data_IF_291314764653
#
_entry.id   IF_291314764653
#
_cell.length_a   1.000
_cell.length_b   1.000
_cell.length_c   1.000
_cell.angle_alpha   90.00
_cell.angle_beta   90.00
_cell.angle_gamma   90.00
#
_symmetry.space_group_name_H-M   'P 1'
#
loop_
_entity.id
_entity.type
_entity.pdbx_description
1 polymer ?
#
# COMPACT_ATOMS: atom_id res chain seq x y z
N UNK A 1 33.98 27.43 5.82
CA UNK A 1 32.85 26.69 4.90
C UNK A 1 31.89 27.04 6.26
N UNK A 2 30.80 27.44 6.06
CA UNK A 2 29.03 27.52 6.14
C UNK A 2 28.57 26.35 5.40
N UNK A 3 27.82 25.76 6.95
CA UNK A 3 26.59 25.60 5.95
C UNK A 3 26.12 23.94 6.34
N UNK A 4 24.90 24.05 7.39
CA UNK A 4 23.35 24.31 7.57
C UNK A 4 22.82 23.71 8.71
N UNK A 5 22.07 24.22 9.33
CA UNK A 5 21.46 23.38 10.47
C UNK A 5 20.30 22.47 9.89
N UNK A 6 19.60 21.60 10.31
CA UNK A 6 18.63 20.95 10.07
C UNK A 6 18.12 20.73 11.43
N UNK A 7 17.33 21.04 12.06
CA UNK A 7 16.66 20.82 13.52
C UNK A 7 15.36 20.58 12.73
N UNK A 8 15.06 18.96 12.91
CA UNK A 8 13.81 18.32 12.97
C UNK A 8 13.16 18.08 14.57
N UNK A 9 12.66 18.27 14.38
CA UNK A 9 11.92 18.51 15.60
C UNK A 9 11.27 17.24 15.97
N UNK A 10 11.34 16.43 16.38
CA UNK A 10 10.50 15.09 16.54
C UNK A 10 9.94 15.66 18.13
N UNK A 11 8.62 15.79 17.83
CA UNK A 11 7.18 16.53 19.25
C UNK A 11 7.21 14.87 20.26
N UNK A 12 7.82 14.78 21.27
CA UNK A 12 7.19 14.00 22.18
C UNK A 12 5.94 14.14 22.33
N UNK A 13 5.13 13.46 22.15
CA UNK A 13 3.46 13.18 22.68
C UNK A 13 3.28 11.95 23.68
N UNK A 14 3.85 12.29 25.03
CA UNK A 14 3.33 11.52 25.82
C UNK A 14 1.81 11.95 26.04
N UNK A 15 0.62 11.44 25.55
CA UNK A 15 -0.87 11.16 25.78
C UNK A 15 -1.64 11.03 24.36
N UNK A 16 -1.39 9.62 23.70
CA UNK A 16 -2.48 9.19 23.24
C UNK A 16 -2.33 7.70 22.74
N UNK A 17 -2.00 6.85 23.70
CA UNK A 17 -2.85 5.59 23.54
C UNK A 17 -4.25 5.55 23.19
N UNK A 18 -4.98 6.13 22.93
CA UNK A 18 -6.09 6.07 22.48
C UNK A 18 -6.78 6.78 20.81
N UNK A 19 -5.83 7.42 20.38
CA UNK A 19 -6.23 8.07 18.91
C UNK A 19 -5.79 6.74 18.16
N UNK A 20 -4.69 6.37 18.51
CA UNK A 20 -4.11 5.12 17.11
C UNK A 20 -4.98 4.20 16.54
N UNK A 21 -5.16 4.54 15.42
CA UNK A 21 -6.36 3.44 14.86
C UNK A 21 -5.85 2.62 13.63
N UNK A 22 -6.07 1.54 13.74
CA UNK A 22 -5.72 0.43 12.15
C UNK A 22 -6.43 0.82 11.17
N UNK A 23 -6.11 1.09 9.86
CA UNK A 23 -6.77 1.59 9.01
C UNK A 23 -7.46 0.29 8.13
N UNK A 24 -7.99 0.01 7.82
CA UNK A 24 -8.50 -1.27 7.33
C UNK A 24 -8.12 -1.61 5.82
N UNK A 25 -7.77 -0.12 5.32
CA UNK A 25 -7.18 -0.14 3.90
C UNK A 25 -5.81 -0.72 3.50
N UNK A 26 -5.10 0.33 4.16
CA UNK A 26 -3.40 -0.05 4.45
C UNK A 26 -3.12 -0.77 5.42
N UNK A 27 -3.91 -1.38 6.10
CA UNK A 27 -3.11 -2.02 7.55
C UNK A 27 -2.10 -1.18 8.53
N UNK A 28 -2.03 0.01 7.80
CA UNK A 28 -1.33 0.93 9.06
C UNK A 28 -1.48 1.70 10.10
N UNK A 29 -0.83 1.85 11.10
CA UNK A 29 -1.55 2.40 12.55
C UNK A 29 -1.52 4.08 12.32
N UNK A 30 -2.85 4.70 11.91
CA UNK A 30 -2.80 6.11 12.03
C UNK A 30 -3.14 6.72 13.47
N UNK A 31 -2.86 8.09 13.27
CA UNK A 31 -3.58 8.72 14.48
C UNK A 31 -4.70 9.40 13.49
N UNK A 32 -6.09 9.28 14.50
CA UNK A 32 -7.08 9.86 13.82
C UNK A 32 -7.16 11.59 13.69
N UNK A 33 -6.20 11.79 14.73
CA UNK A 33 -6.40 13.68 14.52
C UNK A 33 -5.36 14.38 13.20
N UNK A 34 -4.08 13.68 12.60
CA UNK A 34 -3.44 13.68 11.96
C UNK A 34 -3.96 13.36 10.06
N UNK A 35 -5.03 12.37 10.01
CA UNK A 35 -5.54 12.12 8.88
C UNK A 35 -5.69 13.09 7.89
N UNK A 36 -5.60 12.74 6.45
CA UNK A 36 -5.14 14.06 5.76
C UNK A 36 -6.20 12.92 4.07
N UNK A 37 -6.05 13.58 3.12
CA UNK A 37 -6.49 12.78 2.20
C UNK A 37 -5.37 12.05 1.79
N UNK A 38 -4.31 12.48 1.77
CA UNK A 38 -3.29 12.46 1.15
C UNK A 38 -2.21 10.92 2.39
N UNK A 39 -2.46 10.63 3.28
CA UNK A 39 -2.20 10.05 4.32
C UNK A 39 -1.97 8.40 4.26
N UNK A 40 -3.02 7.72 3.92
CA UNK A 40 -3.33 6.78 3.72
C UNK A 40 -3.17 6.29 2.23
N UNK A 41 -1.77 5.02 2.04
CA UNK A 41 -1.59 4.39 0.92
C UNK A 41 -2.04 2.97 0.92
N UNK A 42 -2.96 2.95 -0.28
CA UNK A 42 -3.24 1.28 -0.19
C UNK A 42 -3.47 1.11 -1.82
N UNK A 43 -3.56 -0.56 -1.95
CA UNK A 43 -4.38 -0.63 -2.94
C UNK A 43 -5.50 -0.92 -2.92
N UNK A 44 -6.06 -0.23 -3.83
CA UNK A 44 -7.70 -0.38 -3.87
C UNK A 44 -8.03 -1.78 -4.50
N UNK A 45 -7.26 -2.66 -5.92
CA UNK A 45 -7.83 -3.25 -6.11
C UNK A 45 -6.85 -5.00 -5.52
N UNK A 46 -7.02 -5.96 -5.53
CA UNK A 46 -6.20 -6.98 -5.14
C UNK A 46 -5.15 -7.52 -6.01
N UNK A 47 -4.36 -8.25 -4.93
CA UNK A 47 -3.01 -8.75 -5.86
C UNK A 47 -3.74 -9.88 -6.43
N UNK A 48 -3.50 -9.71 -7.93
CA UNK A 48 -4.32 -10.99 -8.86
C UNK A 48 -2.81 -11.59 -9.23
N UNK A 49 -2.84 -13.29 -9.31
CA UNK A 49 -2.18 -14.11 -9.63
C UNK A 49 -3.02 -14.56 -11.01
N UNK A 50 -2.58 -13.90 -12.20
CA UNK A 50 -2.92 -14.19 -13.92
C UNK A 50 -2.12 -13.28 -14.56
N UNK A 51 -2.23 -14.02 -15.36
CA UNK A 51 -1.37 -13.21 -16.61
C UNK A 51 -1.99 -12.58 -17.69
N UNK A 52 -1.72 -11.02 -18.01
CA UNK A 52 -2.08 -9.92 -19.06
C UNK A 52 -2.79 -10.37 -20.50
N UNK A 53 -1.72 -11.64 -20.89
CA UNK A 53 -1.58 -12.30 -21.95
C UNK A 53 -2.78 -13.62 -21.97
N UNK A 54 -3.73 -13.88 -20.90
CA UNK A 54 -4.23 -15.24 -20.83
C UNK A 54 -5.41 -15.57 -21.72
N UNK A 55 -5.53 -14.64 -22.59
CA UNK A 55 -6.88 -14.90 -23.65
C UNK A 55 -6.41 -15.24 -24.75
N UNK A 56 -4.60 -15.22 -25.44
CA UNK A 56 -3.97 -15.85 -26.43
C UNK A 56 -3.05 -16.95 -26.20
N UNK A 57 -2.30 -17.06 -25.29
CA UNK A 57 -1.39 -18.10 -25.18
C UNK A 57 -1.31 -19.09 -24.16
N UNK A 58 -3.38 -19.61 -23.91
CA UNK A 58 -3.66 -20.72 -22.79
C UNK A 58 -2.99 -21.93 -23.76
N UNK A 59 -2.80 -22.37 -24.96
CA UNK A 59 -2.78 -23.14 -25.80
C UNK A 59 -1.28 -23.64 -26.33
N UNK A 60 -0.19 -22.66 -25.98
CA UNK A 60 1.37 -22.71 -26.39
C UNK A 60 1.88 -23.10 -25.20
N UNK A 61 1.87 -23.21 -23.78
CA UNK A 61 2.20 -23.57 -22.76
C UNK A 61 3.08 -25.09 -22.81
N UNK A 62 4.43 -24.68 -23.16
CA UNK A 62 5.30 -25.74 -23.15
C UNK A 62 5.60 -26.31 -21.65
N UNK A 63 5.73 -27.42 -21.46
CA UNK A 63 6.54 -28.12 -20.16
C UNK A 63 7.13 -27.43 -19.12
N UNK A 64 8.24 -26.32 -19.62
CA UNK A 64 9.37 -26.00 -19.57
C UNK A 64 8.58 -24.25 -19.39
N UNK A 65 7.72 -23.95 -19.34
CA UNK A 65 6.90 -22.79 -18.70
C UNK A 65 7.02 -22.43 -16.99
N UNK A 66 7.59 -21.35 -16.54
CA UNK A 66 7.47 -21.32 -14.94
C UNK A 66 5.94 -21.29 -14.72
N UNK A 67 5.62 -21.80 -13.23
CA UNK A 67 4.31 -21.90 -12.70
C UNK A 67 4.09 -20.38 -12.33
N UNK A 68 2.69 -19.49 -12.91
CA UNK A 68 1.80 -18.84 -12.40
C UNK A 68 3.37 -17.84 -12.08
N UNK A 69 4.23 -17.67 -12.23
CA UNK A 69 4.55 -16.44 -11.42
C UNK A 69 4.17 -15.15 -11.21
N UNK A 70 3.82 -14.63 -12.49
CA UNK A 70 3.51 -12.97 -12.44
C UNK A 70 2.18 -12.82 -11.63
N UNK A 71 2.63 -12.38 -10.52
CA UNK A 71 1.44 -12.00 -9.52
C UNK A 71 1.42 -10.13 -9.48
N UNK A 72 0.68 -9.77 -9.63
CA UNK A 72 0.62 -7.92 -9.57
C UNK A 72 -0.64 -7.44 -9.06
N UNK A 73 -0.52 -6.09 -8.59
CA UNK A 73 -1.76 -5.50 -8.32
C UNK A 73 -2.18 -5.13 -9.55
N UNK A 74 -3.48 -5.47 -9.52
CA UNK A 74 -4.12 -4.94 -11.02
C UNK A 74 -4.31 -3.39 -10.94
N UNK A 75 -3.86 -2.58 -9.68
CA UNK A 75 -4.46 -1.29 -9.90
C UNK A 75 -3.12 -0.13 -10.38
N UNK A 76 -1.74 -1.10 -10.13
CA UNK A 76 -0.70 -0.28 -10.84
C UNK A 76 0.28 -1.36 -11.55
N UNK A 77 0.02 -2.56 -11.91
CA UNK A 77 0.91 -3.41 -12.39
C UNK A 77 2.16 -3.83 -11.02
N UNK A 78 1.83 -3.46 -10.11
CA UNK A 78 3.19 -3.51 -9.26
C UNK A 78 3.05 -5.52 -8.51
N UNK A 79 4.23 -5.78 -9.05
CA UNK A 79 4.52 -7.15 -8.72
C UNK A 79 4.76 -7.37 -7.49
N UNK A 80 6.02 -6.71 -7.10
CA UNK A 80 6.06 -6.80 -5.52
C UNK A 80 4.55 -6.75 -4.63
N UNK A 81 5.07 -7.78 -3.65
CA UNK A 81 3.45 -7.75 -2.68
C UNK A 81 3.76 -6.16 -1.80
N UNK A 82 5.07 -6.20 -1.06
CA UNK A 82 5.22 -5.13 -0.38
C UNK A 82 5.42 -3.74 -1.35
N UNK A 83 4.99 -3.58 -2.60
CA UNK A 83 5.01 -2.35 -2.94
C UNK A 83 4.04 -1.48 -2.21
N UNK A 84 4.50 -0.09 -2.17
CA UNK A 84 3.55 0.99 -1.20
C UNK A 84 1.91 1.28 -2.35
N UNK A 85 1.07 1.60 -1.79
CA UNK A 85 -0.26 1.39 -2.14
C UNK A 85 -0.23 2.96 -2.93
N UNK A 86 -0.45 2.01 -4.42
CA UNK A 86 -0.89 2.93 -5.68
C UNK A 86 -1.81 4.44 -5.81
N UNK A 87 -2.49 4.04 -4.93
CA UNK A 87 -3.57 5.39 -4.54
C UNK A 87 -3.51 5.76 -3.01
N UNK A 88 -3.69 7.14 -2.85
CA UNK A 88 -4.01 7.59 -1.74
C UNK A 88 -5.07 8.73 -1.37
N UNK A 89 -5.52 8.72 0.11
CA UNK A 89 -6.61 8.39 0.65
C UNK A 89 -7.10 8.58 1.61
N UNK A 90 -8.07 9.27 2.46
CA UNK A 90 -8.20 9.03 3.93
C UNK A 90 -7.55 7.93 4.60
N UNK A 91 -7.09 7.76 5.64
CA UNK A 91 -7.50 6.22 6.42
C UNK A 91 -8.65 6.28 6.83
N UNK A 92 -9.24 4.96 6.92
CA UNK A 92 -10.78 4.33 7.32
C UNK A 92 -10.36 3.27 8.45
N UNK A 93 -10.96 3.50 9.64
CA UNK A 93 -11.45 2.98 11.27
C UNK A 93 -11.94 1.49 10.64
N UNK A 94 -11.98 0.56 11.70
CA UNK A 94 -12.99 -0.68 11.50
C UNK A 94 -14.17 0.09 11.71
N UNK A 95 -14.50 0.95 12.60
CA UNK A 95 -15.61 1.55 13.41
C UNK A 95 -16.30 2.48 12.59
N UNK A 96 -15.45 3.16 10.99
CA UNK A 96 -16.10 3.69 10.48
C UNK A 96 -16.77 2.58 9.21
N UNK A 97 -18.21 2.43 8.90
CA UNK A 97 -19.09 1.69 8.21
C UNK A 97 -18.95 3.13 6.72
#
# INVERSE_FOLDING_TARGET
MAEKAGKTAGVEAEGNRSREKVCKRCKQIYDSASNNSNSCRFHPSFFVCRRHDDQKRYYELGPDDPPYAAKFYDCCGAEDPQASGCTTNFHVSYDDE
#
